data_IF_916392181997
#
_entry.id   IF_916392181997
#
_cell.length_a   1.000
_cell.length_b   1.000
_cell.length_c   1.000
_cell.angle_alpha   90.00
_cell.angle_beta   90.00
_cell.angle_gamma   90.00
#
_symmetry.space_group_name_H-M   'P 1'
#
loop_
_entity.id
_entity.type
_entity.pdbx_description
1 polymer ?
#
# COMPACT_ATOMS: atom_id res chain seq x y z
N UNK A 1 -9.62 -19.92 16.06
CA UNK A 1 -10.64 -19.52 14.98
C UNK A 1 -10.83 -18.20 14.63
N UNK A 2 -11.08 -18.83 13.00
CA UNK A 2 -10.32 -16.88 12.49
C UNK A 2 -11.21 -16.68 11.44
N UNK A 3 -11.61 -15.23 11.46
CA UNK A 3 -12.93 -14.82 10.83
C UNK A 3 -12.34 -12.91 10.40
N UNK A 4 -13.59 -12.86 9.45
CA UNK A 4 -13.09 -11.32 8.88
C UNK A 4 -13.92 -10.27 9.41
N UNK A 5 -13.82 -9.35 9.27
CA UNK A 5 -14.95 -8.15 9.19
C UNK A 5 -15.44 -7.43 7.82
N UNK A 6 -16.82 -8.14 7.98
CA UNK A 6 -17.88 -7.66 6.31
C UNK A 6 -18.11 -6.52 6.61
N UNK A 7 -18.75 -5.63 6.66
CA UNK A 7 -19.44 -4.53 6.56
C UNK A 7 -19.47 -4.10 7.82
N UNK A 8 -18.83 -4.64 8.93
CA UNK A 8 -19.13 -4.17 9.89
C UNK A 8 -19.38 -5.69 10.85
N UNK A 9 -20.09 -6.48 10.45
CA UNK A 9 -20.18 -7.97 10.86
C UNK A 9 -19.08 -8.62 11.01
N UNK A 10 -18.83 -9.52 11.74
CA UNK A 10 -17.76 -10.59 12.22
C UNK A 10 -18.14 -11.57 11.39
N UNK A 11 -17.69 -12.30 10.50
CA UNK A 11 -17.71 -13.63 9.49
C UNK A 11 -16.41 -14.81 10.35
N UNK A 12 -16.99 -15.85 11.15
CA UNK A 12 -16.50 -16.75 10.77
C UNK A 12 -15.84 -17.21 9.68
N UNK A 13 -14.52 -18.04 9.64
CA UNK A 13 -14.53 -18.80 8.20
C UNK A 13 -14.60 -19.99 8.35
N UNK A 14 -14.91 -20.59 9.87
CA UNK A 14 -15.47 -22.08 9.85
C UNK A 14 -16.80 -22.01 10.30
N UNK A 15 -17.64 -22.81 10.16
CA UNK A 15 -19.24 -22.73 10.49
C UNK A 15 -19.14 -22.83 11.75
N UNK A 16 -19.24 -21.61 12.55
CA UNK A 16 -19.98 -21.58 13.89
C UNK A 16 -21.01 -21.42 14.30
N UNK A 17 -21.72 -22.30 15.24
CA UNK A 17 -22.77 -22.50 15.98
C UNK A 17 -22.90 -21.68 16.96
N UNK A 18 -23.26 -20.38 17.44
CA UNK A 18 -23.76 -19.77 18.81
C UNK A 18 -25.57 -19.87 18.83
N UNK A 19 -25.44 -19.66 20.17
CA UNK A 19 -26.83 -19.06 20.30
C UNK A 19 -27.03 -17.85 20.20
N UNK A 20 -28.07 -17.32 19.82
CA UNK A 20 -28.30 -16.18 19.52
C UNK A 20 -28.18 -15.16 21.13
N UNK A 21 -27.53 -14.01 21.06
CA UNK A 21 -27.11 -13.11 22.34
C UNK A 21 -25.92 -14.07 23.04
N UNK A 22 -24.91 -14.86 22.26
CA UNK A 22 -23.92 -15.79 22.89
C UNK A 22 -22.68 -13.84 23.36
N UNK A 23 -22.22 -14.02 24.19
CA UNK A 23 -21.00 -12.98 24.23
C UNK A 23 -19.72 -13.99 23.55
N UNK A 24 -18.73 -13.41 23.11
CA UNK A 24 -17.83 -13.63 22.65
C UNK A 24 -16.58 -12.60 22.43
N UNK A 25 -15.10 -13.45 23.18
CA UNK A 25 -14.39 -12.16 22.95
C UNK A 25 -13.49 -12.68 21.73
N UNK A 26 -12.85 -11.78 21.09
CA UNK A 26 -11.95 -11.70 20.36
C UNK A 26 -10.44 -10.83 20.76
N UNK A 27 -9.86 -11.59 20.11
CA UNK A 27 -8.01 -10.75 19.67
C UNK A 27 -7.67 -11.02 18.64
N UNK A 28 -7.27 -9.42 18.03
CA UNK A 28 -6.79 -8.97 17.17
C UNK A 28 -5.51 -9.48 17.00
N UNK A 29 -4.72 -10.13 16.05
CA UNK A 29 -2.96 -10.13 16.32
C UNK A 29 -3.09 -8.93 15.77
N UNK A 30 -1.76 -8.62 16.48
CA UNK A 30 -0.87 -7.32 16.39
C UNK A 30 -0.17 -7.52 14.81
N UNK A 31 -0.81 -6.60 14.17
CA UNK A 31 -0.39 -6.40 12.72
C UNK A 31 1.50 -5.63 13.52
N UNK A 32 2.75 -6.45 12.80
CA UNK A 32 3.62 -5.69 12.46
C UNK A 32 3.67 -4.64 11.76
N UNK A 33 3.83 -3.21 13.17
CA UNK A 33 3.83 -2.02 12.32
C UNK A 33 5.13 -2.21 12.21
N UNK A 34 5.37 -2.22 10.91
CA UNK A 34 6.84 -1.71 10.11
C UNK A 34 7.04 -0.41 10.65
N UNK A 35 8.06 -0.16 11.12
CA UNK A 35 8.61 1.12 11.53
C UNK A 35 9.08 2.04 10.48
N UNK A 36 8.10 3.24 10.76
CA UNK A 36 8.13 3.97 9.75
C UNK A 36 9.70 4.71 10.43
N UNK A 37 10.24 4.99 9.03
CA UNK A 37 11.75 5.93 9.40
C UNK A 37 11.42 6.82 10.00
N UNK A 38 11.95 7.30 10.91
CA UNK A 38 11.48 8.06 12.28
C UNK A 38 11.96 9.56 11.98
N UNK A 39 12.45 9.56 10.38
CA UNK A 39 12.18 11.10 9.88
C UNK A 39 11.06 12.14 10.23
N UNK A 40 11.45 13.14 11.30
CA UNK A 40 10.30 14.20 11.48
C UNK A 40 10.40 14.53 10.12
N UNK A 41 8.97 14.53 9.76
CA UNK A 41 8.36 15.14 8.20
C UNK A 41 8.53 16.99 8.20
N UNK A 42 9.23 17.09 7.56
CA UNK A 42 9.69 18.65 6.90
C UNK A 42 9.05 18.76 5.52
N UNK A 43 7.87 19.55 5.53
CA UNK A 43 6.70 19.71 4.83
C UNK A 43 7.80 20.83 4.09
N UNK A 44 8.71 21.56 4.25
CA UNK A 44 8.97 22.70 3.35
C UNK A 44 10.60 22.27 2.77
N UNK A 45 11.35 21.19 3.10
CA UNK A 45 12.06 20.34 2.56
C UNK A 45 11.12 19.84 1.00
N UNK A 46 10.15 18.80 1.35
CA UNK A 46 9.68 18.24 0.72
C UNK A 46 8.92 18.54 -0.65
N UNK A 47 8.37 20.22 -0.42
CA UNK A 47 7.58 21.21 -1.38
C UNK A 47 8.85 21.58 -2.07
N UNK A 48 10.06 21.84 -1.29
CA UNK A 48 10.54 22.26 -2.80
C UNK A 48 11.34 21.12 -3.49
N UNK A 49 11.85 20.30 -3.33
CA UNK A 49 12.27 18.98 -3.75
C UNK A 49 10.79 19.04 -4.93
N UNK A 50 9.90 18.67 -4.46
CA UNK A 50 8.55 18.56 -5.50
C UNK A 50 8.59 19.85 -6.12
N UNK A 51 8.63 21.13 -6.27
CA UNK A 51 8.91 21.93 -7.03
C UNK A 51 10.27 21.99 -8.01
N UNK A 52 11.46 21.54 -7.78
CA UNK A 52 12.65 21.25 -8.97
C UNK A 52 12.04 20.42 -9.50
N UNK A 53 11.57 19.30 -9.30
CA UNK A 53 11.31 17.63 -9.61
C UNK A 53 9.96 18.73 -11.00
N UNK A 54 9.10 19.45 -10.25
CA UNK A 54 8.31 20.12 -11.48
C UNK A 54 8.94 20.70 -12.63
N UNK A 55 10.13 21.98 -12.13
CA UNK A 55 10.63 22.28 -12.95
C UNK A 55 11.41 21.84 -13.86
N UNK A 56 12.37 20.19 -13.56
CA UNK A 56 12.91 19.77 -14.95
C UNK A 56 12.41 19.11 -14.96
N UNK A 57 10.69 18.27 -14.79
CA UNK A 57 9.80 17.92 -16.12
C UNK A 57 9.22 19.13 -17.34
N UNK A 58 9.07 20.36 -16.56
CA UNK A 58 8.78 21.62 -17.52
C UNK A 58 9.95 21.51 -18.63
N UNK A 59 11.49 21.21 -17.76
CA UNK A 59 12.28 21.36 -19.08
C UNK A 59 12.59 20.19 -20.14
N UNK A 60 11.64 19.41 -19.63
CA UNK A 60 11.66 18.24 -20.32
C UNK A 60 12.58 17.05 -20.25
N UNK A 61 13.26 17.16 -18.74
CA UNK A 61 14.20 16.22 -18.00
C UNK A 61 13.02 15.40 -17.53
N UNK A 62 12.98 13.92 -17.99
CA UNK A 62 12.70 12.82 -17.79
C UNK A 62 11.44 11.84 -18.98
N UNK A 63 11.24 10.81 -18.63
CA UNK A 63 10.69 10.25 -19.82
C UNK A 63 9.41 9.92 -19.41
N UNK A 64 8.55 9.44 -19.88
CA UNK A 64 6.95 9.26 -20.24
C UNK A 64 6.97 7.87 -19.07
N UNK A 65 6.26 8.08 -18.22
CA UNK A 65 5.89 7.17 -16.96
C UNK A 65 5.89 5.51 -17.43
N UNK A 66 5.32 5.33 -18.98
CA UNK A 66 5.10 4.01 -19.48
C UNK A 66 6.52 3.77 -19.88
N UNK A 67 7.33 4.26 -20.08
CA UNK A 67 8.52 4.15 -20.85
C UNK A 67 9.39 3.90 -19.86
N UNK A 68 9.50 4.64 -19.17
CA UNK A 68 9.96 4.12 -17.44
C UNK A 68 9.69 2.98 -16.76
N UNK A 69 8.85 2.72 -16.87
CA UNK A 69 8.18 1.28 -16.15
C UNK A 69 8.70 0.14 -16.72
N UNK A 70 9.05 0.36 -17.97
CA UNK A 70 9.43 -0.48 -19.17
C UNK A 70 10.43 -0.83 -18.94
N UNK A 71 11.09 0.24 -19.06
CA UNK A 71 12.97 -0.04 -18.43
C UNK A 71 13.14 -0.08 -17.28
N UNK A 72 12.52 0.01 -16.29
CA UNK A 72 12.65 -0.55 -15.15
C UNK A 72 12.58 -2.17 -15.00
N UNK A 73 11.04 -2.58 -15.59
CA UNK A 73 11.07 -4.16 -16.00
C UNK A 73 12.00 -4.72 -16.50
N UNK A 74 12.65 -4.04 -17.82
CA UNK A 74 13.91 -4.92 -17.92
C UNK A 74 15.01 -5.21 -16.96
N UNK A 75 15.33 -3.91 -16.84
CA UNK A 75 16.68 -3.80 -16.09
C UNK A 75 16.36 -5.02 -14.37
N UNK A 76 15.21 -4.85 -14.49
CA UNK A 76 15.07 -5.63 -12.61
C UNK A 76 14.04 -7.06 -13.10
N UNK A 77 13.98 -7.90 -14.46
CA UNK A 77 13.23 -8.63 -14.62
C UNK A 77 12.23 -9.06 -14.23
N UNK A 78 11.46 -8.47 -14.13
CA UNK A 78 10.23 -8.04 -13.66
C UNK A 78 9.06 -8.53 -14.91
N UNK A 79 7.82 -8.77 -14.46
CA UNK A 79 7.06 -9.27 -15.57
C UNK A 79 6.63 -8.15 -16.53
N UNK A 80 6.32 -7.88 -18.09
CA UNK A 80 6.11 -6.56 -18.80
C UNK A 80 4.65 -6.77 -18.57
N UNK A 81 3.28 -5.53 -18.56
CA UNK A 81 1.93 -6.07 -18.63
C UNK A 81 1.63 -7.28 -20.12
N UNK A 82 0.79 -7.72 -19.94
CA UNK A 82 -0.08 -8.38 -21.16
C UNK A 82 -0.07 -7.40 -22.49
N UNK A 83 0.43 -7.48 -23.34
CA UNK A 83 0.37 -6.91 -24.21
C UNK A 83 1.08 -6.07 -25.32
N UNK A 84 2.78 -6.04 -24.88
CA UNK A 84 4.10 -5.77 -25.77
C UNK A 84 4.79 -6.97 -25.71
#
# INVERSE_FOLDING_TARGET
MNGTVKNGVIVPDESLSLPEGARVRFEVEEVFEYPHPMATYDREKELTVLRESIEDLRAGHGSGAREFLKQLAIERGLPLEPGE
#
